data_IF_935536816233
#
_entry.id   IF_935536816233
#
_cell.length_a   1.000
_cell.length_b   1.000
_cell.length_c   1.000
_cell.angle_alpha   90.00
_cell.angle_beta   90.00
_cell.angle_gamma   90.00
#
_symmetry.space_group_name_H-M   'P 1'
#
loop_
_entity.id
_entity.type
_entity.pdbx_description
1 polymer ?
#
# COMPACT_ATOMS: atom_id res chain seq x y z
N UNK A 1 25.43 25.36 -35.45
CA UNK A 1 24.29 24.05 -35.56
C UNK A 1 23.21 24.15 -34.98
N UNK A 2 22.39 23.79 -35.90
CA UNK A 2 20.83 23.51 -35.50
C UNK A 2 20.74 22.22 -35.07
N UNK A 3 20.24 21.92 -33.66
CA UNK A 3 20.39 20.82 -33.39
C UNK A 3 18.76 20.53 -33.45
N UNK A 4 18.71 19.17 -34.39
CA UNK A 4 17.28 18.90 -34.44
C UNK A 4 16.17 18.55 -33.37
N UNK A 5 15.16 19.52 -33.81
CA UNK A 5 14.51 19.56 -32.31
C UNK A 5 13.57 18.13 -32.43
N UNK A 6 13.80 17.05 -33.00
CA UNK A 6 13.31 15.34 -32.89
C UNK A 6 14.42 14.85 -32.25
N UNK A 7 15.90 15.20 -31.98
CA UNK A 7 16.45 14.78 -31.81
C UNK A 7 16.18 14.91 -29.81
N UNK A 8 16.49 16.71 -29.87
CA UNK A 8 16.14 17.03 -28.57
C UNK A 8 14.82 16.42 -27.80
N UNK A 9 13.06 16.30 -28.01
CA UNK A 9 12.62 15.25 -27.90
C UNK A 9 12.86 13.73 -27.29
N UNK A 10 13.41 13.03 -28.46
CA UNK A 10 13.68 12.25 -27.83
C UNK A 10 14.96 11.69 -26.90
N UNK A 11 15.88 12.97 -26.48
CA UNK A 11 16.75 12.81 -25.75
C UNK A 11 16.10 13.37 -24.73
N UNK A 12 14.99 14.15 -24.47
CA UNK A 12 14.37 14.80 -23.22
C UNK A 12 12.93 13.31 -22.67
N UNK A 13 12.53 12.75 -23.21
CA UNK A 13 11.81 11.41 -23.28
C UNK A 13 12.53 10.50 -22.60
N UNK A 14 13.63 9.89 -23.06
CA UNK A 14 14.62 9.13 -22.33
C UNK A 14 14.96 9.50 -21.00
N UNK A 15 15.79 10.80 -20.70
CA UNK A 15 16.29 11.45 -19.60
C UNK A 15 15.21 11.41 -18.35
N UNK A 16 13.96 11.79 -18.92
CA UNK A 16 12.62 11.60 -18.20
C UNK A 16 12.07 10.26 -17.43
N UNK A 17 12.53 9.26 -18.54
CA UNK A 17 12.13 7.91 -18.15
C UNK A 17 13.35 6.90 -17.36
N UNK A 18 14.52 7.68 -17.95
CA UNK A 18 15.25 7.11 -16.73
C UNK A 18 15.47 7.90 -15.21
N UNK A 19 14.77 9.10 -14.89
CA UNK A 19 14.54 9.51 -13.59
C UNK A 19 13.54 8.81 -12.89
N UNK A 20 12.37 8.90 -13.63
CA UNK A 20 11.30 7.96 -12.82
C UNK A 20 11.71 6.41 -12.97
N UNK A 21 12.71 5.42 -13.69
CA UNK A 21 13.69 4.59 -13.49
C UNK A 21 14.21 4.49 -11.79
N UNK A 22 15.18 5.76 -11.84
CA UNK A 22 16.02 5.84 -10.71
C UNK A 22 15.35 5.83 -9.58
N UNK A 23 14.17 6.83 -9.44
CA UNK A 23 12.87 6.98 -8.13
C UNK A 23 12.47 5.96 -7.89
N UNK A 24 12.14 5.10 -9.10
CA UNK A 24 11.82 3.60 -8.37
C UNK A 24 12.31 2.81 -7.91
N UNK A 25 13.76 2.83 -8.39
CA UNK A 25 15.09 2.06 -7.98
C UNK A 25 15.23 2.73 -6.43
N UNK A 26 14.98 3.86 -6.05
CA UNK A 26 15.73 4.38 -5.41
C UNK A 26 14.35 3.93 -3.65
N UNK A 27 12.91 3.92 -4.22
CA UNK A 27 12.33 3.39 -3.14
C UNK A 27 11.86 2.12 -2.80
N UNK A 28 12.62 1.04 -4.03
CA UNK A 28 12.74 0.14 -3.90
C UNK A 28 13.63 -0.50 -3.10
N UNK A 29 14.88 0.25 -3.16
CA UNK A 29 15.82 -0.04 -2.24
C UNK A 29 15.01 0.25 -0.78
N UNK A 30 14.89 1.41 -0.58
CA UNK A 30 14.30 2.00 1.14
C UNK A 30 13.13 0.66 1.81
N UNK A 31 12.02 -0.31 0.65
CA UNK A 31 11.07 -1.14 1.09
C UNK A 31 12.24 -2.16 1.35
N UNK A 32 13.15 -2.33 0.74
CA UNK A 32 14.08 -3.59 0.75
C UNK A 32 14.70 -3.60 2.29
N UNK A 33 15.35 -1.99 2.62
CA UNK A 33 15.97 -1.82 3.58
C UNK A 33 15.47 -1.97 5.10
N UNK A 34 14.01 -1.00 5.03
CA UNK A 34 13.22 -1.43 5.86
C UNK A 34 12.83 -2.76 6.04
N UNK A 35 12.45 -4.00 5.21
CA UNK A 35 12.26 -5.07 5.21
C UNK A 35 13.14 -6.36 6.07
N UNK A 36 14.54 -5.82 5.71
CA UNK A 36 15.88 -6.38 6.42
C UNK A 36 15.82 -5.59 7.62
N UNK A 37 15.54 -4.59 8.04
CA UNK A 37 15.64 -4.07 9.42
C UNK A 37 14.75 -4.63 10.66
N UNK A 38 13.72 -4.84 9.73
CA UNK A 38 12.27 -5.54 10.16
C UNK A 38 12.76 -7.40 10.39
N UNK A 39 13.53 -7.38 9.84
CA UNK A 39 13.82 -8.92 10.01
C UNK A 39 12.43 -10.18 9.15
N UNK A 40 11.74 -9.48 7.87
CA UNK A 40 11.12 -10.22 7.26
C UNK A 40 11.59 -11.00 6.26
N UNK A 41 12.09 -12.45 6.31
CA UNK A 41 12.72 -13.01 6.57
C UNK A 41 12.07 -13.43 4.95
N UNK A 42 11.08 -13.82 4.92
CA UNK A 42 9.83 -14.44 3.90
C UNK A 42 9.57 -13.40 3.01
N UNK A 43 10.20 -12.78 2.57
CA UNK A 43 10.18 -11.00 1.80
C UNK A 43 10.59 -11.45 0.35
N UNK A 44 9.89 -11.57 -0.80
CA UNK A 44 10.44 -12.20 -2.17
C UNK A 44 9.96 -10.71 -3.03
N UNK A 45 11.09 -10.07 -3.84
CA UNK A 45 10.31 -9.32 -4.60
C UNK A 45 10.55 -10.01 -5.78
N UNK A 46 9.23 -9.71 -7.06
CA UNK A 46 9.10 -10.13 -8.32
C UNK A 46 8.90 -8.60 -8.97
N UNK A 47 9.64 -8.31 -10.30
CA UNK A 47 9.86 -7.70 -11.76
C UNK A 47 8.46 -7.88 -12.38
N UNK A 48 7.54 -7.08 -12.37
CA UNK A 48 6.08 -7.38 -13.42
C UNK A 48 6.17 -6.84 -14.83
N UNK A 49 6.05 -7.43 -15.74
CA UNK A 49 6.15 -6.10 -16.86
C UNK A 49 5.02 -4.94 -16.72
N UNK A 50 5.24 -3.61 -17.89
CA UNK A 50 4.68 -3.04 -17.47
C UNK A 50 3.47 -2.62 -17.81
N UNK A 51 2.58 -3.70 -18.28
CA UNK A 51 0.98 -3.93 -18.61
C UNK A 51 0.77 -4.66 -17.65
N UNK A 52 1.30 -5.09 -15.91
CA UNK A 52 0.93 -5.97 -15.60
C UNK A 52 -0.76 -5.47 -15.24
N UNK A 53 -0.95 -4.07 -15.16
CA UNK A 53 -2.08 -3.11 -14.41
C UNK A 53 -3.22 -3.53 -15.54
N UNK A 54 -2.87 -3.46 -16.85
CA UNK A 54 -4.11 -4.34 -17.55
C UNK A 54 -4.72 -5.47 -17.86
N UNK A 55 -4.20 -6.52 -17.04
CA UNK A 55 -4.48 -7.95 -16.85
C UNK A 55 -5.61 -7.82 -15.97
N UNK A 56 -6.68 -8.72 -16.00
CA UNK A 56 -7.30 -9.27 -15.19
C UNK A 56 -6.58 -9.92 -13.71
N UNK A 57 -7.51 -9.94 -12.78
CA UNK A 57 -7.01 -10.46 -11.36
C UNK A 57 -6.65 -12.00 -11.27
N UNK A 58 -7.26 -12.47 -12.73
CA UNK A 58 -6.73 -14.17 -12.36
C UNK A 58 -5.19 -13.81 -13.50
N UNK A 59 -5.32 -12.86 -14.03
CA UNK A 59 -3.95 -13.50 -15.12
C UNK A 59 -2.88 -12.90 -14.22
N UNK A 60 -2.71 -11.72 -13.55
CA UNK A 60 -1.96 -11.30 -12.40
C UNK A 60 -1.83 -12.47 -11.02
N UNK A 61 -2.64 -13.61 -11.06
CA UNK A 61 -2.43 -14.27 -9.89
C UNK A 61 -1.74 -15.61 -10.53
N UNK A 62 -2.06 -15.56 -12.19
CA UNK A 62 -1.15 -16.83 -12.66
C UNK A 62 0.37 -16.34 -13.01
N UNK A 63 0.40 -15.47 -13.31
CA UNK A 63 1.82 -14.91 -13.63
C UNK A 63 2.74 -14.87 -12.00
N UNK A 64 1.92 -14.76 -10.92
CA UNK A 64 2.53 -14.46 -9.48
C UNK A 64 2.74 -15.53 -9.11
N UNK A 65 2.40 -17.15 -10.02
CA UNK A 65 1.80 -18.19 -9.27
C UNK A 65 1.38 -18.49 -7.64
N UNK A 66 0.04 -17.57 -7.87
CA UNK A 66 -0.67 -17.64 -6.41
C UNK A 66 -2.62 -17.83 -6.98
N UNK A 67 -3.09 -17.30 -6.07
CA UNK A 67 -4.41 -17.56 -6.08
C UNK A 67 -4.59 -15.72 -6.31
N UNK A 68 -5.99 -15.29 -6.78
CA UNK A 68 -6.86 -13.83 -6.36
C UNK A 68 -6.94 -13.56 -5.36
N UNK A 69 -6.95 -14.11 -4.47
CA UNK A 69 -7.01 -14.18 -2.74
C UNK A 69 -6.09 -13.22 -2.68
N UNK A 70 -4.83 -13.75 -2.56
CA UNK A 70 -3.40 -13.62 -2.21
C UNK A 70 -3.17 -12.16 -2.64
N UNK A 71 -3.72 -11.41 -3.90
CA UNK A 71 -3.33 -10.69 -4.38
C UNK A 71 -3.57 -9.02 -3.29
N UNK A 72 -3.08 -8.64 -2.99
CA UNK A 72 -3.39 -7.53 -1.80
C UNK A 72 -2.83 -6.29 -2.38
N UNK A 73 -3.34 -4.94 -1.68
CA UNK A 73 -2.70 -3.75 -1.93
C UNK A 73 -3.18 -2.88 -0.50
N UNK A 74 -1.68 -2.14 -0.42
CA UNK A 74 -1.52 -1.28 0.67
C UNK A 74 -2.22 -0.27 0.02
N UNK A 75 -3.10 0.75 1.07
CA UNK A 75 -4.21 1.79 0.62
C UNK A 75 -3.93 2.97 1.71
N UNK A 76 -4.07 4.06 1.50
CA UNK A 76 -3.39 5.34 2.70
C UNK A 76 -4.76 5.92 3.17
N UNK A 77 -5.82 5.84 4.39
CA UNK A 77 -6.50 6.31 4.53
C UNK A 77 -6.49 7.27 5.16
N UNK A 78 -7.23 8.66 5.39
CA UNK A 78 -7.22 9.78 6.11
C UNK A 78 -8.66 9.95 6.70
N UNK A 79 -8.01 10.36 8.17
CA UNK A 79 -9.05 10.59 9.02
C UNK A 79 -9.50 12.51 8.76
N UNK A 80 -10.37 12.60 7.94
CA UNK A 80 -10.67 13.49 7.62
C UNK A 80 -11.63 14.81 8.62
N UNK A 81 -11.53 13.84 9.98
CA UNK A 81 -11.87 14.43 11.08
C UNK A 81 -11.11 15.04 12.00
N UNK A 82 -9.75 14.17 11.99
CA UNK A 82 -8.50 14.53 12.61
C UNK A 82 -7.90 16.15 12.82
N UNK A 83 -7.65 16.84 13.95
CA UNK A 83 -7.39 18.23 14.11
C UNK A 83 -5.91 18.23 14.65
N UNK A 84 -5.30 18.94 14.37
CA UNK A 84 -3.77 19.51 15.13
C UNK A 84 -3.58 19.00 16.88
N UNK A 85 -4.99 18.87 17.53
CA UNK A 85 -4.53 18.78 18.97
C UNK A 85 -4.98 17.25 19.17
N UNK A 86 -5.43 16.17 17.90
CA UNK A 86 -5.67 14.91 18.26
C UNK A 86 -4.22 13.95 18.07
N UNK A 87 -3.43 14.01 19.19
CA UNK A 87 -2.81 13.53 19.16
C UNK A 87 -2.73 11.55 19.25
N UNK A 88 -3.85 11.49 20.08
CA UNK A 88 -4.22 10.35 20.50
C UNK A 88 -4.86 9.53 19.03
N UNK A 89 -5.15 9.90 18.07
CA UNK A 89 -6.07 9.16 17.34
C UNK A 89 -5.25 9.71 15.77
N UNK A 90 -5.23 8.45 14.93
CA UNK A 90 -4.07 8.50 13.56
C UNK A 90 -4.72 9.40 12.89
N UNK A 91 -3.90 10.54 12.06
CA UNK A 91 -4.50 11.29 11.00
C UNK A 91 -4.46 10.03 9.72
N UNK A 92 -3.44 9.63 9.69
CA UNK A 92 -3.43 8.41 8.54
C UNK A 92 -3.06 6.75 8.80
N UNK A 93 -3.73 6.04 8.02
CA UNK A 93 -3.52 4.61 8.34
C UNK A 93 -3.49 3.94 6.92
N UNK A 94 -2.54 2.69 6.87
CA UNK A 94 -2.14 2.24 6.02
C UNK A 94 -2.87 0.87 6.40
N UNK A 95 -3.94 0.53 4.93
CA UNK A 95 -4.65 -0.54 5.17
C UNK A 95 -4.73 -1.61 4.09
N UNK A 96 -4.06 -2.47 4.40
CA UNK A 96 -3.85 -3.98 3.77
C UNK A 96 -5.00 -4.33 3.41
N UNK A 97 -5.69 -5.00 1.94
CA UNK A 97 -6.88 -5.47 2.05
C UNK A 97 -7.08 -5.94 0.18
N UNK A 98 -7.12 -7.08 0.34
CA UNK A 98 -7.24 -7.78 -1.06
C UNK A 98 -7.88 -6.92 -2.50
N UNK A 99 -7.61 -7.33 -3.86
CA UNK A 99 -7.71 -6.55 -4.62
C UNK A 99 -9.54 -7.00 -4.92
N UNK A 100 -9.80 -7.85 -4.61
CA UNK A 100 -11.29 -8.26 -5.04
C UNK A 100 -12.33 -8.01 -3.76
N UNK A 101 -11.53 -7.09 -2.92
CA UNK A 101 -12.66 -6.74 -1.56
C UNK A 101 -12.24 -4.90 -2.15
N UNK A 102 -13.69 -4.41 -1.12
CA UNK A 102 -13.78 -2.89 -1.03
C UNK A 102 -13.36 -2.42 0.29
N UNK A 103 -12.83 -1.77 0.49
CA UNK A 103 -12.66 -0.90 2.18
C UNK A 103 -13.96 -0.21 2.22
N UNK A 104 -14.20 -0.92 3.45
CA UNK A 104 -15.15 -0.18 4.42
C UNK A 104 -15.18 1.32 5.27
N UNK A 105 -15.12 1.92 5.46
CA UNK A 105 -14.33 3.63 6.39
C UNK A 105 -15.31 3.14 7.44
N UNK A 106 -16.37 2.86 7.69
CA UNK A 106 -16.93 2.90 9.15
C UNK A 106 -16.43 1.84 9.71
N UNK A 107 -16.05 0.56 9.29
CA UNK A 107 -15.56 -0.40 10.02
C UNK A 107 -14.23 0.17 10.26
N UNK A 108 -12.83 0.72 9.56
CA UNK A 108 -11.95 1.13 9.37
C UNK A 108 -12.15 2.52 10.89
N UNK A 109 -12.87 3.19 10.66
CA UNK A 109 -13.43 3.79 11.90
C UNK A 109 -13.89 3.16 13.03
N UNK A 110 -14.71 2.30 13.11
CA UNK A 110 -14.91 1.35 14.50
C UNK A 110 -13.85 0.92 14.72
N UNK A 111 -12.70 0.01 13.92
CA UNK A 111 -11.44 -0.51 14.28
C UNK A 111 -10.43 0.19 15.46
N UNK A 112 -10.62 1.43 14.60
CA UNK A 112 -9.29 2.68 15.11
C UNK A 112 -9.74 2.92 16.38
N UNK A 113 -11.08 3.30 16.58
CA UNK A 113 -11.30 3.43 18.09
C UNK A 113 -11.44 2.15 19.15
N UNK A 114 -12.08 0.78 18.83
CA UNK A 114 -11.41 -0.24 19.46
C UNK A 114 -10.39 -0.77 19.74
N UNK A 115 -9.36 -0.12 18.86
CA UNK A 115 -8.03 -0.43 19.34
C UNK A 115 -7.27 0.98 20.37
N UNK A 116 -7.96 1.83 20.27
CA UNK A 116 -7.68 3.21 21.13
C UNK A 116 -8.23 3.05 21.92
N UNK A 117 -9.39 2.16 22.75
CA UNK A 117 -10.41 2.02 24.04
C UNK A 117 -9.48 1.65 24.83
N UNK A 118 -8.26 0.71 24.93
CA UNK A 118 -7.33 0.16 25.73
C UNK A 118 -6.62 1.30 26.14
N UNK A 119 -6.43 2.85 25.46
CA UNK A 119 -5.43 4.02 25.57
C UNK A 119 -5.85 4.62 26.94
N UNK A 120 -4.99 5.30 26.87
CA UNK A 120 -5.05 6.99 28.12
C UNK A 120 -6.27 7.45 27.85
N UNK A 121 -6.65 7.99 26.66
CA UNK A 121 -7.63 8.80 26.04
C UNK A 121 -8.72 8.15 25.08
N UNK A 122 -9.33 7.81 25.22
CA UNK A 122 -10.93 7.55 25.19
C UNK A 122 -10.89 7.71 23.11
N UNK A 123 -11.01 7.54 21.94
CA UNK A 123 -11.38 8.10 20.71
C UNK A 123 -12.99 7.67 20.72
N UNK A 124 -13.52 9.18 20.36
CA UNK A 124 -15.07 8.98 20.12
C UNK A 124 -15.17 8.81 18.50
N UNK A 125 -16.86 8.69 18.74
CA UNK A 125 -16.98 8.86 16.76
C UNK A 125 -17.21 9.87 16.46
N UNK A 126 -16.76 10.89 16.93
CA UNK A 126 -16.85 12.15 15.71
C UNK A 126 -15.29 12.54 15.87
N UNK A 127 -14.22 11.97 16.01
CA UNK A 127 -13.30 12.29 16.08
C UNK A 127 -12.85 10.81 14.91
N UNK A 128 -13.04 10.71 14.42
CA UNK A 128 -12.84 9.31 13.26
C UNK A 128 -13.82 9.56 12.27
N UNK A 129 -13.54 9.73 10.98
CA UNK A 129 -13.75 9.53 9.56
C UNK A 129 -13.36 9.53 8.68
N UNK A 130 -12.76 8.35 8.03
CA UNK A 130 -11.82 7.52 7.47
C UNK A 130 -12.33 7.91 5.88
N UNK A 131 -11.15 8.90 5.24
CA UNK A 131 -11.53 8.40 3.53
C UNK A 131 -10.37 8.27 3.04
N UNK A 132 -10.33 7.89 1.51
CA UNK A 132 -8.84 7.33 0.72
C UNK A 132 -8.15 8.83 0.75
N UNK A 133 -6.82 8.70 0.96
CA UNK A 133 -6.01 10.13 1.18
C UNK A 133 -5.84 10.32 -0.53
N UNK A 134 -6.05 11.43 -0.42
CA UNK A 134 -5.43 11.94 -1.74
C UNK A 134 -3.92 11.56 -2.68
N UNK A 135 -4.15 11.03 -4.11
CA UNK A 135 -2.44 10.14 -4.49
C UNK A 135 -1.50 11.06 -4.08
N UNK A 136 -1.84 12.57 -4.25
CA UNK A 136 -0.33 13.15 -3.75
C UNK A 136 -0.40 13.15 -2.37
N UNK A 137 -1.35 13.25 -1.78
CA UNK A 137 -0.55 13.13 0.10
C UNK A 137 0.08 11.52 -0.01
N UNK A 138 -1.04 10.43 -0.72
CA UNK A 138 -0.39 9.17 -0.34
C UNK A 138 1.22 9.40 -0.80
N UNK A 139 1.43 9.61 -2.16
CA UNK A 139 3.07 9.83 -2.50
C UNK A 139 3.65 10.40 -1.76
N UNK A 140 3.49 11.85 -0.87
CA UNK A 140 4.42 12.11 -0.24
C UNK A 140 4.49 11.60 1.21
N UNK A 141 3.34 11.21 1.71
CA UNK A 141 3.83 10.40 2.81
C UNK A 141 4.30 8.74 2.49
N UNK A 142 4.34 8.22 1.52
CA UNK A 142 4.73 6.91 1.84
C UNK A 142 6.03 6.91 0.28
N UNK A 143 6.43 8.06 -0.15
CA UNK A 143 7.05 7.88 -0.93
C UNK A 143 7.20 7.04 -2.23
N UNK A 144 6.01 6.36 -2.41
CA UNK A 144 5.70 5.37 -3.47
C UNK A 144 4.44 6.05 -4.49
N UNK A 145 5.40 5.52 -5.27
CA UNK A 145 4.15 6.07 -6.61
C UNK A 145 2.77 5.30 -6.70
N UNK A 146 1.52 5.70 -7.47
CA UNK A 146 0.15 4.86 -7.46
C UNK A 146 0.42 3.41 -8.21
N UNK A 147 -0.24 2.27 -7.92
CA UNK A 147 0.09 1.32 -7.53
C UNK A 147 1.37 0.57 -7.37
N UNK A 148 2.08 1.15 -6.40
CA UNK A 148 3.55 0.83 -6.08
C UNK A 148 3.50 0.80 -4.44
N UNK A 149 2.76 1.51 -4.06
CA UNK A 149 2.54 1.53 -2.31
C UNK A 149 2.73 0.47 -2.32
N UNK A 150 4.45 0.28 -1.10
CA UNK A 150 4.60 -0.51 -0.23
C UNK A 150 4.03 -0.23 1.24
N UNK A 151 3.77 -1.56 2.17
CA UNK A 151 3.03 -0.69 3.48
C UNK A 151 5.02 -0.66 4.10
N UNK A 152 5.98 -0.96 3.77
CA UNK A 152 7.28 -1.23 3.97
C UNK A 152 7.94 -0.31 3.43
N UNK A 153 9.01 0.38 4.07
CA UNK A 153 9.81 1.69 3.15
C UNK A 153 8.99 2.70 3.01
N UNK A 154 7.63 3.12 3.76
CA UNK A 154 7.71 4.46 3.23
C UNK A 154 8.09 5.44 4.53
N UNK A 155 8.23 6.78 3.89
CA UNK A 155 8.70 8.24 4.45
C UNK A 155 8.21 8.75 5.90
N UNK A 156 6.98 7.91 6.19
CA UNK A 156 6.51 8.58 7.22
C UNK A 156 5.58 7.36 7.60
N UNK A 157 6.36 6.99 8.90
CA UNK A 157 5.89 5.42 9.33
C UNK A 157 4.06 5.57 9.58
N UNK A 158 3.31 4.79 9.12
CA UNK A 158 2.04 4.82 9.71
C UNK A 158 1.44 3.56 9.72
N UNK A 159 0.31 3.56 10.98
CA UNK A 159 -0.44 2.57 11.89
C UNK A 159 -0.97 1.73 10.58
N UNK A 160 -0.54 0.51 10.73
CA UNK A 160 -0.94 -0.55 9.81
C UNK A 160 -2.30 -1.38 9.77
N UNK A 161 -3.16 -1.17 9.37
CA UNK A 161 -4.55 -2.09 9.37
C UNK A 161 -4.49 -3.67 8.29
N UNK A 162 -4.72 -4.38 8.46
CA UNK A 162 -4.83 -6.08 7.87
C UNK A 162 -6.08 -6.37 7.93
N UNK A 163 -6.55 -6.30 6.64
CA UNK A 163 -8.23 -7.15 6.57
C UNK A 163 -8.12 -8.29 6.89
N UNK A 164 -8.70 -9.18 7.73
CA UNK A 164 -9.33 -10.47 8.55
C UNK A 164 -9.20 -11.43 7.62
N UNK A 165 -9.89 -11.62 6.16
CA UNK A 165 -9.61 -12.50 5.50
C UNK A 165 -8.42 -12.73 5.27
N UNK A 166 -7.34 -11.79 4.91
CA UNK A 166 -6.19 -12.01 4.91
C UNK A 166 -5.29 -13.06 6.03
N UNK A 167 -5.69 -12.84 7.24
CA UNK A 167 -4.97 -13.91 8.31
C UNK A 167 -4.74 -15.44 7.63
N UNK A 168 -5.92 -15.50 7.08
CA UNK A 168 -6.56 -17.12 6.76
C UNK A 168 -5.48 -17.67 5.41
N UNK A 169 -4.39 -17.01 4.73
CA UNK A 169 -3.17 -16.88 3.80
C UNK A 169 -2.31 -17.02 4.90
N UNK A 170 -1.32 -18.13 4.16
CA UNK A 170 0.19 -18.23 4.23
C UNK A 170 0.75 -17.21 3.32
N UNK A 171 0.44 -16.32 2.21
CA UNK A 171 1.49 -15.49 2.36
C UNK A 171 0.28 -14.43 0.91
N UNK A 172 0.97 -12.92 1.32
CA UNK A 172 0.93 -12.45 0.28
C UNK A 172 1.13 -11.80 -0.55
N UNK A 173 0.41 -11.34 -1.74
CA UNK A 173 1.36 -9.97 -3.04
C UNK A 173 0.78 -8.44 -2.33
N UNK A 174 1.92 -7.89 -2.65
CA UNK A 174 1.56 -6.22 -2.24
C UNK A 174 2.21 -5.65 -3.52
N UNK A 175 1.94 -4.00 -3.49
CA UNK A 175 3.34 -3.16 -4.04
C UNK A 175 4.60 -3.05 -3.60
N UNK A 176 5.49 -3.59 -3.96
CA UNK A 176 6.81 -3.17 -3.87
C UNK A 176 7.85 -2.33 -3.69
N UNK A 177 6.91 -1.22 -3.73
CA UNK A 177 8.17 0.41 -3.71
C UNK A 177 8.01 0.78 -4.74
N UNK A 178 7.74 0.04 -6.15
CA UNK A 178 7.37 0.78 -7.55
C UNK A 178 6.43 0.22 -8.19
N UNK A 179 5.64 0.55 -9.34
CA UNK A 179 4.71 0.05 -10.29
C UNK A 179 4.97 -0.93 -10.69
N UNK A 180 5.95 -1.06 -11.10
CA UNK A 180 6.24 -2.82 -11.63
C UNK A 180 6.96 -3.80 -10.90
N UNK A 181 7.10 -3.38 -9.34
CA UNK A 181 7.66 -4.81 -8.64
C UNK A 181 6.44 -4.90 -7.50
N UNK A 182 6.73 -6.22 -7.25
CA UNK A 182 5.92 -6.32 -6.60
C UNK A 182 6.43 -7.35 -5.05
N UNK A 183 6.03 -7.08 -4.11
CA UNK A 183 6.11 -7.78 -3.35
C UNK A 183 5.10 -9.08 -2.16
N UNK A 184 5.99 -10.31 -2.39
CA UNK A 184 5.35 -11.78 -1.81
C UNK A 184 5.95 -11.23 -0.40
N UNK A 185 5.09 -11.73 0.84
CA UNK A 185 5.26 -11.77 2.38
C UNK A 185 4.46 -13.11 2.49
N UNK A 186 5.13 -13.48 3.95
CA UNK A 186 4.26 -14.18 4.58
C UNK A 186 3.16 -13.43 5.46
N UNK A 187 2.07 -14.31 5.48
CA UNK A 187 1.27 -13.18 6.81
C UNK A 187 1.68 -12.73 8.07
N UNK A 188 1.92 -14.16 8.51
CA UNK A 188 2.36 -13.99 9.89
C UNK A 188 4.00 -12.32 10.13
N UNK A 189 4.32 -12.91 9.33
CA UNK A 189 5.37 -11.97 9.04
C UNK A 189 4.97 -10.40 8.92
N UNK A 190 4.10 -10.25 7.91
CA UNK A 190 3.93 -8.86 7.54
C UNK A 190 3.60 -8.47 8.87
N UNK A 191 2.24 -9.19 9.58
CA UNK A 191 1.38 -8.45 10.65
C UNK A 191 2.28 -8.09 11.68
N UNK A 192 3.24 -9.12 11.75
CA UNK A 192 4.15 -9.18 13.06
C UNK A 192 5.29 -7.92 12.69
N UNK A 193 5.83 -7.92 11.62
CA UNK A 193 6.75 -7.02 10.89
C UNK A 193 6.37 -5.10 11.25
N UNK A 194 5.08 -5.23 11.13
CA UNK A 194 4.68 -3.73 10.84
C UNK A 194 3.84 -3.45 12.26
N UNK A 195 3.57 -4.52 13.25
CA UNK A 195 2.76 -4.33 14.38
C UNK A 195 1.38 -4.43 14.28
N UNK A 196 0.70 -4.82 12.96
CA UNK A 196 -0.30 -4.46 12.65
C UNK A 196 -1.68 -5.08 13.28
N UNK A 197 -2.44 -3.45 13.50
CA UNK A 197 -3.57 -4.27 13.78
C UNK A 197 -4.99 -4.89 12.92
N UNK A 198 -5.64 -5.87 12.98
CA UNK A 198 -6.46 -6.93 12.58
C UNK A 198 -7.61 -6.80 12.72
N UNK A 199 -8.57 -6.68 11.66
CA UNK A 199 -10.13 -6.43 11.64
C UNK A 199 -10.90 -6.60 10.65
N UNK A 200 -12.03 -6.98 10.14
CA UNK A 200 -12.95 -7.01 9.85
C UNK A 200 -13.09 -4.98 9.29
N UNK A 201 -12.63 -4.98 7.68
CA UNK A 201 -12.40 -3.87 7.60
C UNK A 201 -13.00 -3.87 5.94
N UNK A 202 -13.63 -4.87 5.60
CA UNK A 202 -13.62 -4.87 4.10
C UNK A 202 -15.18 -5.27 3.19
N UNK A 203 -15.40 -5.00 2.38
CA UNK A 203 -16.67 -5.56 2.07
C UNK A 203 -16.26 -6.39 0.63
N UNK A 204 -16.99 -7.59 0.29
CA UNK A 204 -16.95 -7.96 -1.24
C UNK A 204 -17.06 -7.13 -2.43
N UNK A 205 -16.07 -6.68 -3.32
CA UNK A 205 -16.84 -6.23 -4.64
C UNK A 205 -17.93 -6.81 -5.34
N UNK A 206 -18.69 -6.00 -6.02
CA UNK A 206 -19.50 -6.78 -6.53
C UNK A 206 -19.25 -7.13 -7.92
N UNK A 207 -20.37 -8.41 -8.18
CA UNK A 207 -19.11 -9.44 -9.34
C UNK A 207 -18.80 -8.32 -10.63
N UNK A 208 -19.44 -7.25 -10.64
CA UNK A 208 -19.35 -6.09 -11.83
C UNK A 208 -18.07 -5.42 -12.21
N UNK A 209 -17.64 -5.40 -10.71
CA UNK A 209 -16.12 -4.51 -10.50
C UNK A 209 -14.67 -5.01 -10.69
N UNK A 210 -14.90 -5.91 -11.25
CA UNK A 210 -13.29 -6.95 -10.71
C UNK A 210 -12.51 -6.32 -12.11
#
# INVERSE_FOLDING_TARGET
MVVDERILQAVEQRVEALEVRLRGMESVSRAVEDLRERQVYSAKLHRAPHNYYEWTLAERAKFLNCTVAQLCKSIIMENVAWKDDMHHVPRFVCVIVQYKAKINSDKVAKLVRDAGANGVQKISRKQVNFQHAPPDISAQLTGFEFNGVSPFGMLTPLPTIVSTPILDLPYIWLGGGAHDVKLKVAVSQCVQALAAISGDVSEARGENES
#
